data_IF_614435154214
#
_entry.id   IF_614435154214
#
_cell.length_a   1.000
_cell.length_b   1.000
_cell.length_c   1.000
_cell.angle_alpha   90.00
_cell.angle_beta   90.00
_cell.angle_gamma   90.00
#
_symmetry.space_group_name_H-M   'P 1'
#
loop_
_entity.id
_entity.type
_entity.pdbx_description
1 polymer ?
#
# COMPACT_ATOMS: atom_id res chain seq x y z
N UNK A 1 -27.93 1.90 8.90
CA UNK A 1 -27.03 1.75 7.43
C UNK A 1 -25.89 1.34 8.48
N UNK A 2 -25.36 0.09 8.44
CA UNK A 2 -24.23 -0.32 9.03
C UNK A 2 -22.89 -0.04 7.73
N UNK A 3 -21.73 0.44 8.59
CA UNK A 3 -21.13 1.49 7.64
C UNK A 3 -19.45 1.05 8.00
N UNK A 4 -19.18 0.35 9.10
CA UNK A 4 -18.03 -0.54 9.12
C UNK A 4 -17.73 -1.21 8.36
N UNK A 5 -16.46 -1.75 8.45
CA UNK A 5 -15.77 -2.59 7.33
C UNK A 5 -16.35 -4.08 7.53
N UNK A 6 -16.38 -4.54 6.66
CA UNK A 6 -16.40 -6.49 6.89
C UNK A 6 -14.94 -7.27 7.00
N UNK A 7 -15.16 -8.42 7.68
CA UNK A 7 -13.80 -8.65 7.98
C UNK A 7 -12.54 -8.46 7.52
N UNK A 8 -12.83 -9.09 5.66
CA UNK A 8 -12.05 -8.94 4.86
C UNK A 8 -11.23 -7.39 4.29
N UNK A 9 -11.96 -6.56 4.62
CA UNK A 9 -11.71 -5.35 4.55
C UNK A 9 -11.15 -4.65 5.43
N UNK A 10 -11.35 -5.37 6.81
CA UNK A 10 -10.69 -5.07 8.04
C UNK A 10 -8.85 -6.15 8.00
N UNK A 11 -9.35 -6.54 7.74
CA UNK A 11 -8.08 -7.84 7.11
C UNK A 11 -6.72 -7.18 6.46
N UNK A 12 -7.44 -6.70 4.85
CA UNK A 12 -6.59 -6.15 3.96
C UNK A 12 -6.32 -4.84 4.62
N UNK A 13 -6.83 -3.45 5.67
CA UNK A 13 -6.33 -2.70 6.11
C UNK A 13 -4.99 -2.36 6.84
N UNK A 14 -5.56 -3.77 8.07
CA UNK A 14 -4.15 -3.72 8.55
C UNK A 14 -3.06 -4.27 8.52
N UNK A 15 -2.78 -5.50 7.25
CA UNK A 15 -1.65 -6.06 6.56
C UNK A 15 -0.95 -4.93 5.66
N UNK A 16 -2.12 -4.03 4.66
CA UNK A 16 -1.65 -2.45 3.93
C UNK A 16 -0.84 -1.83 4.71
N UNK A 17 -1.34 -1.20 5.91
CA UNK A 17 -0.71 -0.59 7.14
C UNK A 17 0.46 -1.06 7.44
N UNK A 18 0.82 -2.28 7.90
CA UNK A 18 1.71 -3.13 8.53
C UNK A 18 3.26 -3.01 7.04
N UNK A 19 3.10 -3.38 6.12
CA UNK A 19 3.45 -3.12 4.96
C UNK A 19 4.09 -1.84 4.52
N UNK A 20 2.96 -1.09 4.89
CA UNK A 20 3.33 0.44 4.39
C UNK A 20 4.25 0.89 5.50
N UNK A 21 4.20 0.72 6.87
CA UNK A 21 4.64 0.82 7.89
C UNK A 21 6.19 0.59 7.60
N UNK A 22 6.32 -0.84 7.27
CA UNK A 22 7.85 -0.93 7.51
C UNK A 22 8.38 -0.39 5.71
N UNK A 23 7.96 -0.39 4.41
CA UNK A 23 8.51 -0.24 3.43
C UNK A 23 8.58 1.28 2.89
N UNK A 24 7.93 1.78 3.37
CA UNK A 24 7.91 3.71 3.92
C UNK A 24 8.14 4.49 4.74
N UNK A 25 9.62 4.24 5.20
CA UNK A 25 10.09 5.16 5.84
C UNK A 25 10.19 6.76 5.69
N UNK A 26 9.99 7.64 6.80
CA UNK A 26 9.81 8.55 6.69
C UNK A 26 10.78 9.15 5.70
N UNK A 27 12.41 9.03 6.19
CA UNK A 27 13.23 8.97 4.70
C UNK A 27 13.18 8.53 3.38
N UNK A 28 12.78 7.68 2.64
CA UNK A 28 11.96 7.43 1.96
C UNK A 28 10.89 8.30 1.40
N UNK A 29 10.09 8.39 1.90
CA UNK A 29 8.92 9.58 1.96
C UNK A 29 9.39 11.14 1.18
N UNK A 30 10.61 11.54 2.12
CA UNK A 30 11.32 12.77 1.95
C UNK A 30 12.49 12.93 0.34
N UNK A 31 12.97 11.50 0.24
CA UNK A 31 13.10 11.51 -0.89
C UNK A 31 12.74 11.28 -2.26
N UNK A 32 11.55 10.86 -2.06
CA UNK A 32 10.44 10.84 -3.05
C UNK A 32 9.46 12.49 -3.42
N UNK A 33 10.04 13.10 -2.34
CA UNK A 33 9.04 14.31 -2.61
C UNK A 33 9.31 15.24 -4.26
N UNK A 34 10.96 14.54 -4.51
CA UNK A 34 11.96 15.50 -5.51
C UNK A 34 12.07 14.39 -6.78
N UNK A 35 11.54 13.19 -6.31
CA UNK A 35 11.67 12.19 -7.70
C UNK A 35 10.42 12.11 -8.64
N UNK A 36 10.63 11.98 -10.18
CA UNK A 36 10.14 12.50 -10.95
C UNK A 36 8.51 11.09 -10.83
N UNK A 37 8.95 10.13 -10.28
CA UNK A 37 7.96 9.07 -9.83
C UNK A 37 6.99 8.84 -9.10
N UNK A 38 7.73 9.35 -8.14
CA UNK A 38 7.34 9.50 -6.29
C UNK A 38 7.32 8.30 -5.61
N UNK A 39 7.99 7.22 -6.04
CA UNK A 39 8.08 5.85 -5.50
C UNK A 39 9.06 4.90 -6.22
N UNK A 40 9.77 4.51 -5.49
CA UNK A 40 10.67 3.02 -5.88
C UNK A 40 10.06 1.87 -6.54
N UNK A 41 10.35 1.67 -7.62
CA UNK A 41 9.78 0.81 -8.49
C UNK A 41 10.10 -0.84 -7.96
N UNK A 42 10.63 -0.79 -7.43
CA UNK A 42 10.90 -2.33 -6.34
C UNK A 42 9.22 -1.96 -5.51
N UNK A 43 8.77 -1.23 -4.59
CA UNK A 43 8.17 -1.04 -3.65
C UNK A 43 6.82 -0.93 -4.88
N UNK A 44 6.70 -0.95 -5.60
CA UNK A 44 5.61 -0.75 -6.59
C UNK A 44 5.09 -2.83 -6.94
N UNK A 45 6.43 -3.21 -6.78
CA UNK A 45 6.57 -5.24 -7.44
C UNK A 45 6.12 -5.88 -6.37
N UNK A 46 6.71 -4.76 -5.21
CA UNK A 46 6.05 -5.74 -3.67
C UNK A 46 4.71 -5.77 -3.69
N UNK A 47 3.82 -4.91 -4.31
CA UNK A 47 2.58 -4.17 -4.03
C UNK A 47 1.77 -5.06 -4.83
N UNK A 48 2.54 -5.45 -6.20
CA UNK A 48 1.52 -6.39 -7.15
C UNK A 48 1.83 -7.58 -6.67
N UNK A 49 3.19 -8.07 -6.03
CA UNK A 49 3.13 -9.30 -6.14
C UNK A 49 2.35 -10.20 -4.74
N UNK A 50 1.91 -9.15 -3.74
CA UNK A 50 0.44 -9.21 -2.55
C UNK A 50 -1.04 -8.96 -3.86
N UNK A 51 -1.04 -8.75 -4.54
CA UNK A 51 -2.31 -8.89 -5.50
C UNK A 51 -2.89 -7.42 -5.59
N UNK A 52 -2.29 -6.61 -5.43
CA UNK A 52 -3.32 -5.13 -4.87
C UNK A 52 -3.98 -4.56 -5.86
N UNK A 53 -2.91 -4.69 -6.89
CA UNK A 53 -3.05 -4.25 -8.27
C UNK A 53 -4.47 -5.01 -9.31
N UNK A 54 -4.87 -5.66 -8.16
CA UNK A 54 -6.08 -7.01 -8.86
C UNK A 54 -7.14 -6.43 -8.10
N UNK A 55 -7.71 -6.00 -6.92
CA UNK A 55 -8.47 -5.60 -6.50
C UNK A 55 -9.40 -4.68 -6.79
N UNK A 56 -9.03 -4.40 -8.01
CA UNK A 56 -10.37 -3.35 -8.11
C UNK A 56 -10.86 -3.68 -9.45
N UNK A 57 -10.76 -5.07 -9.84
CA UNK A 57 -10.93 -5.46 -10.79
C UNK A 57 -11.99 -6.99 -10.57
N UNK A 58 -13.41 -7.00 -10.71
CA UNK A 58 -14.29 -8.30 -10.68
C UNK A 58 -13.63 -9.52 -10.69
#
# INVERSE_FOLDING_TARGET
MDLNFTDEQQMLKDMTREFLEAECPKALVRSMEHDDLGYPEELWSKMAELGWMGLVFP
#
